data_IF_320578647826
#
_entry.id   IF_320578647826
#
_cell.length_a   1.000
_cell.length_b   1.000
_cell.length_c   1.000
_cell.angle_alpha   90.00
_cell.angle_beta   90.00
_cell.angle_gamma   90.00
#
_symmetry.space_group_name_H-M   'P 1'
#
loop_
_entity.id
_entity.type
_entity.pdbx_description
1 polymer ?
#
# COMPACT_ATOMS: atom_id res chain seq x y z
N UNK A 1 -8.01 2.75 3.36
CA UNK A 1 -7.52 3.69 2.54
C UNK A 1 -6.83 4.70 3.28
N UNK A 2 -5.46 4.70 2.96
CA UNK A 2 -4.58 6.04 3.91
C UNK A 2 -3.74 6.81 2.83
N UNK A 3 -3.78 8.55 2.93
CA UNK A 3 -3.63 9.45 2.20
C UNK A 3 -2.28 10.27 2.95
N UNK A 4 -1.67 9.63 4.04
CA UNK A 4 -0.35 9.82 5.27
C UNK A 4 0.87 9.89 3.86
N UNK A 5 1.20 10.95 4.37
CA UNK A 5 2.20 10.91 3.36
C UNK A 5 4.16 11.75 4.22
N UNK A 6 3.61 11.59 5.57
CA UNK A 6 4.71 12.16 6.37
C UNK A 6 4.61 10.99 7.60
N UNK A 7 5.65 10.44 7.76
CA UNK A 7 5.92 9.37 8.48
C UNK A 7 5.26 9.30 10.16
N UNK A 8 5.22 10.80 10.58
CA UNK A 8 4.16 10.81 11.86
C UNK A 8 3.20 10.49 11.39
N UNK A 9 2.36 10.62 10.25
CA UNK A 9 1.12 10.63 9.65
C UNK A 9 0.55 8.96 9.55
N UNK A 10 1.36 8.63 8.95
CA UNK A 10 1.96 7.25 8.21
C UNK A 10 1.55 6.28 9.85
N UNK A 11 2.13 6.62 10.63
CA UNK A 11 2.47 5.65 12.05
C UNK A 11 1.44 5.51 12.39
N UNK A 12 0.56 7.29 13.25
CA UNK A 12 -0.53 7.42 13.32
C UNK A 12 -1.52 6.28 12.71
N UNK A 13 -1.92 6.33 11.66
CA UNK A 13 -3.13 6.16 10.74
C UNK A 13 -3.02 4.38 10.60
N UNK A 14 -1.42 3.91 10.95
CA UNK A 14 -1.28 2.32 11.02
C UNK A 14 -1.76 1.83 12.63
N UNK A 15 -1.54 2.66 13.31
CA UNK A 15 -2.02 2.13 14.80
C UNK A 15 -3.23 2.56 14.99
N UNK A 16 -3.78 3.53 14.26
CA UNK A 16 -5.41 2.85 14.59
C UNK A 16 -6.19 2.26 13.57
N UNK A 17 -5.50 1.60 13.12
CA UNK A 17 -5.90 0.46 11.91
C UNK A 17 -5.58 -1.02 12.33
N UNK A 18 -4.28 -0.82 13.71
CA UNK A 18 -4.02 -2.33 14.03
C UNK A 18 -5.01 -2.49 15.32
N UNK A 19 -5.50 -0.64 16.20
CA UNK A 19 -6.31 -0.85 16.76
C UNK A 19 -7.75 -1.53 16.64
N UNK A 20 -8.16 -0.93 15.30
CA UNK A 20 -9.53 -1.15 14.88
C UNK A 20 -9.88 -2.82 14.37
N UNK A 21 -8.69 -3.52 14.54
CA UNK A 21 -8.54 -4.88 13.92
C UNK A 21 -8.03 -5.62 15.43
N UNK A 22 -8.24 -5.12 16.33
CA UNK A 22 -7.63 -5.42 17.72
C UNK A 22 -5.68 -6.06 17.56
N UNK A 23 -5.12 -5.87 16.72
CA UNK A 23 -4.09 -6.11 16.57
C UNK A 23 -2.67 -5.30 17.09
N UNK A 24 -2.14 -5.75 17.79
CA UNK A 24 -0.59 -5.04 18.09
C UNK A 24 0.12 -4.77 17.26
N UNK A 25 1.08 -3.45 17.05
CA UNK A 25 2.19 -3.31 16.44
C UNK A 25 3.49 -3.18 17.21
N UNK A 26 4.19 -4.28 16.72
CA UNK A 26 4.45 -4.99 15.26
C UNK A 26 3.96 -6.32 14.97
N UNK A 27 2.91 -6.61 13.94
CA UNK A 27 2.74 -7.24 13.64
C UNK A 27 2.88 -8.16 12.41
N UNK A 28 2.72 -9.54 12.03
CA UNK A 28 3.27 -9.53 10.36
C UNK A 28 1.84 -9.87 9.81
N UNK A 29 0.65 -9.70 10.39
CA UNK A 29 -0.80 -10.21 9.93
C UNK A 29 -2.07 -9.30 9.94
N UNK A 30 -1.61 -7.54 9.67
CA UNK A 30 -2.40 -6.61 9.84
C UNK A 30 -3.13 -6.65 9.06
N UNK A 31 -3.12 -7.09 7.77
CA UNK A 31 -4.06 -6.99 6.59
C UNK A 31 -3.12 -7.59 5.45
N UNK A 32 -3.83 -7.23 3.95
CA UNK A 32 -3.22 -7.47 2.84
C UNK A 32 -2.83 -5.72 2.54
N UNK A 33 -0.91 -5.46 2.61
CA UNK A 33 -1.06 -3.98 2.56
C UNK A 33 -0.91 -3.90 0.70
N UNK A 34 -1.38 -2.91 -0.08
CA UNK A 34 -0.97 -2.16 -1.29
C UNK A 34 -0.77 -0.86 -1.12
N UNK A 35 0.61 -1.16 -1.39
CA UNK A 35 1.68 0.17 -1.40
C UNK A 35 2.37 0.73 -2.57
N UNK A 36 2.57 1.83 -2.61
CA UNK A 36 3.42 2.71 -3.91
C UNK A 36 3.82 4.05 -3.27
N UNK A 37 4.75 4.65 -3.48
CA UNK A 37 5.04 5.78 -2.74
C UNK A 37 5.50 6.62 -3.82
N UNK A 38 4.94 8.10 -4.19
CA UNK A 38 5.83 8.79 -4.67
C UNK A 38 7.43 8.79 -4.95
N UNK A 39 7.63 9.37 -6.33
CA UNK A 39 8.83 9.25 -6.84
C UNK A 39 9.48 10.70 -6.03
N UNK A 40 9.09 12.12 -6.08
CA UNK A 40 9.32 13.01 -5.23
C UNK A 40 9.19 13.12 -3.33
N UNK A 41 9.15 11.25 -2.82
CA UNK A 41 9.40 11.30 -1.87
C UNK A 41 10.17 10.19 -1.16
N UNK A 42 10.28 10.30 0.10
CA UNK A 42 11.21 9.54 0.92
C UNK A 42 10.54 7.74 1.06
N UNK A 43 10.83 7.25 -0.12
CA UNK A 43 10.12 5.74 0.06
C UNK A 43 10.47 5.33 1.20
N UNK A 44 11.94 5.26 2.06
CA UNK A 44 12.22 4.94 2.79
C UNK A 44 11.44 5.02 4.18
N UNK A 45 11.18 6.11 4.46
CA UNK A 45 10.39 6.89 5.75
C UNK A 45 9.12 6.35 5.87
N UNK A 46 8.55 5.76 4.48
CA UNK A 46 6.73 5.57 4.68
C UNK A 46 7.17 4.03 4.68
N UNK A 47 7.71 3.26 3.86
CA UNK A 47 8.13 2.09 3.70
C UNK A 47 8.52 1.17 5.22
N UNK A 48 9.49 1.62 5.63
CA UNK A 48 10.35 1.37 7.14
C UNK A 48 9.06 1.14 8.06
N UNK A 49 8.13 1.89 8.20
CA UNK A 49 7.08 2.12 8.84
C UNK A 49 5.82 1.05 8.64
N UNK A 50 5.44 1.35 6.98
CA UNK A 50 4.57 -0.05 6.65
C UNK A 50 4.99 -1.43 6.86
N UNK A 51 6.14 -1.72 5.78
CA UNK A 51 6.23 -3.14 5.67
C UNK A 51 6.69 -4.36 6.86
N UNK A 52 6.78 -3.67 8.22
CA UNK A 52 7.37 -4.53 8.95
C UNK A 52 5.53 -5.29 9.47
N UNK A 53 4.47 -4.83 9.19
CA UNK A 53 3.67 -4.94 9.79
C UNK A 53 2.66 -5.96 8.78
N UNK A 54 3.15 -6.74 7.56
CA UNK A 54 2.13 -7.28 7.17
C UNK A 54 3.45 -8.34 6.28
N UNK A 55 2.33 -9.56 6.68
CA UNK A 55 3.31 -10.64 5.17
C UNK A 55 2.80 -10.62 3.60
N UNK A 56 1.65 -10.18 4.00
CA UNK A 56 1.34 -10.09 2.19
C UNK A 56 1.39 -8.72 1.97
N UNK A 57 2.09 -8.20 0.72
CA UNK A 57 2.53 -7.09 -0.15
C UNK A 57 2.45 -6.76 -1.37
N UNK A 58 1.30 -6.35 -2.06
CA UNK A 58 1.19 -5.68 -3.24
C UNK A 58 1.84 -4.48 -3.11
N UNK A 59 3.09 -4.50 -4.30
CA UNK A 59 3.59 -3.29 -4.31
C UNK A 59 3.85 -2.82 -5.91
N UNK A 60 2.85 -1.45 -6.42
CA UNK A 60 1.88 -0.96 -7.37
C UNK A 60 2.69 0.57 -7.50
N UNK A 61 2.39 1.30 -8.89
CA UNK A 61 2.55 2.46 -8.92
C UNK A 61 1.16 2.71 -9.31
N UNK A 62 1.26 4.33 -8.72
CA UNK A 62 0.21 5.40 -9.43
C UNK A 62 0.73 5.62 -10.42
N UNK A 63 -0.24 6.54 -11.26
CA UNK A 63 0.26 6.84 -12.78
C UNK A 63 0.41 8.24 -13.07
N UNK A 64 0.36 8.64 -11.59
CA UNK A 64 0.30 10.33 -11.35
C UNK A 64 1.78 9.68 -10.42
N UNK A 65 2.67 10.37 -11.17
CA UNK A 65 4.00 10.68 -9.94
C UNK A 65 4.60 9.20 -9.11
N UNK A 66 3.83 7.85 -9.49
CA UNK A 66 4.33 6.56 -8.58
C UNK A 66 5.40 6.24 -9.12
N UNK A 67 6.04 5.81 -8.04
CA UNK A 67 7.98 4.96 -8.74
C UNK A 67 7.70 4.09 -9.29
N UNK A 68 8.85 3.05 -9.63
CA UNK A 68 8.68 2.21 -10.24
C UNK A 68 7.94 0.95 -8.94
N UNK A 69 7.24 0.14 -9.16
CA UNK A 69 7.23 -1.25 -8.12
C UNK A 69 8.26 -2.04 -8.10
N UNK A 70 9.04 -2.57 -8.63
CA UNK A 70 10.32 -2.99 -8.75
C UNK A 70 11.14 -2.61 -7.31
N UNK A 71 11.45 -0.85 -7.70
CA UNK A 71 11.92 -0.87 -6.87
C UNK A 71 11.42 -0.37 -5.24
N UNK A 72 10.05 -0.57 -5.32
CA UNK A 72 9.55 -0.46 -3.95
C UNK A 72 9.53 -1.48 -3.19
N UNK A 73 9.24 -3.07 -4.31
CA UNK A 73 9.61 -4.30 -3.91
C UNK A 73 10.84 -4.30 -3.09
N UNK A 74 12.40 -3.87 -3.81
CA UNK A 74 13.57 -4.46 -3.39
C UNK A 74 13.25 -3.25 -2.47
N UNK A 75 13.31 -2.52 -1.67
CA UNK A 75 12.89 -1.95 -0.68
C UNK A 75 12.11 -2.81 0.70
N UNK A 76 11.05 -2.93 -0.08
CA UNK A 76 10.31 -3.96 0.99
C UNK A 76 10.91 -5.24 1.40
N UNK A 77 11.70 -5.75 0.46
CA UNK A 77 12.32 -7.18 0.43
C UNK A 77 13.40 -7.28 1.44
N UNK A 78 14.16 -5.90 1.25
CA UNK A 78 15.20 -5.57 2.25
C UNK A 78 14.61 -5.63 3.83
N UNK A 79 13.10 -4.90 3.89
CA UNK A 79 13.05 -4.84 5.53
C UNK A 79 12.08 -5.84 6.07
N UNK A 80 11.41 -6.86 5.00
CA UNK A 80 10.16 -7.59 5.41
C UNK A 80 10.96 -9.20 4.42
N UNK A 81 11.82 -9.59 4.42
CA UNK A 81 12.27 -11.29 4.16
C UNK A 81 10.94 -11.85 4.27
N UNK A 82 9.92 -12.01 5.01
CA UNK A 82 9.40 -12.69 5.39
C UNK A 82 8.05 -12.82 4.64
N UNK A 83 7.73 -11.47 4.08
CA UNK A 83 6.72 -11.17 3.41
C UNK A 83 6.65 -11.89 1.93
N UNK A 84 5.22 -12.24 1.51
CA UNK A 84 5.02 -12.66 0.68
C UNK A 84 4.95 -10.89 -0.30
N UNK A 85 5.60 -10.90 -1.58
CA UNK A 85 5.30 -9.75 -2.12
C UNK A 85 4.98 -9.60 -3.71
N UNK A 86 4.49 -9.23 -3.88
CA UNK A 86 3.81 -8.92 -5.51
C UNK A 86 3.60 -8.19 -6.07
N UNK A 87 4.54 -7.65 -7.21
CA UNK A 87 4.60 -6.20 -7.83
C UNK A 87 3.37 -6.34 -9.05
N UNK A 88 2.81 -5.24 -9.18
CA UNK A 88 1.74 -4.89 -10.45
C UNK A 88 2.14 -4.18 -10.86
N UNK A 89 2.11 -3.61 -12.33
CA UNK A 89 2.51 -2.27 -13.21
C UNK A 89 1.38 -1.54 -13.26
N UNK A 90 -0.02 -2.04 -13.03
CA UNK A 90 -0.30 -1.31 -12.93
C UNK A 90 -1.31 -0.71 -11.75
N UNK A 91 -2.45 0.04 -11.10
CA UNK A 91 -3.09 0.09 -10.37
C UNK A 91 -4.34 -0.67 -10.07
N UNK A 92 -4.77 -1.37 -12.26
CA UNK A 92 -6.06 -2.03 -12.01
C UNK A 92 -5.56 -3.53 -11.66
N UNK A 93 -4.37 -4.26 -11.73
CA UNK A 93 -3.86 -4.98 -11.42
C UNK A 93 -3.68 -5.45 -9.94
N UNK A 94 -3.41 -4.03 -9.02
CA UNK A 94 -3.14 -4.02 -7.76
C UNK A 94 -4.68 -4.01 -7.03
N UNK A 95 -5.86 -3.05 -7.57
CA UNK A 95 -6.87 -3.35 -7.11
C UNK A 95 -7.66 -5.03 -7.09
N UNK A 96 -7.74 -5.35 -8.54
CA UNK A 96 -7.73 -6.80 -9.00
C UNK A 96 -7.42 -8.01 -7.80
N UNK A 97 -5.88 -8.07 -7.55
CA UNK A 97 -5.07 -9.30 -7.36
C UNK A 97 -5.23 -8.63 -5.60
N UNK A 98 -5.20 -7.59 -5.26
CA UNK A 98 -5.63 -7.63 -3.98
C UNK A 98 -6.96 -7.51 -3.37
N UNK A 99 -8.19 -7.55 -3.96
CA UNK A 99 -9.29 -7.94 -3.67
C UNK A 99 -8.92 -9.47 -3.91
N UNK A 100 -9.23 -10.31 -4.75
CA UNK A 100 -8.45 -11.76 -5.08
C UNK A 100 -8.11 -12.11 -3.80
N UNK A 101 -6.58 -11.74 -3.15
CA UNK A 101 -6.05 -12.37 -2.10
C UNK A 101 -6.70 -12.24 -0.87
N UNK A 102 -7.32 -10.48 -0.68
CA UNK A 102 -8.33 -10.60 0.77
C UNK A 102 -9.03 -11.48 0.88
N UNK A 103 -10.48 -12.09 -0.42
CA UNK A 103 -11.20 -12.67 0.09
C UNK A 103 -10.85 -13.70 0.41
N UNK A 104 -9.92 -14.07 -0.77
CA UNK A 104 -8.87 -16.10 -0.22
C UNK A 104 -8.56 -15.75 1.14
N UNK A 105 -7.94 -15.11 1.84
CA UNK A 105 -7.27 -14.91 3.09
C UNK A 105 -8.37 -14.89 4.37
N UNK A 106 -9.51 -14.38 3.67
CA UNK A 106 -10.14 -13.87 4.96
C UNK A 106 -9.64 -12.29 5.19
N UNK A 107 -9.61 -11.28 5.10
CA UNK A 107 -8.29 -10.48 5.11
C UNK A 107 -8.50 -9.21 4.69
N UNK A 108 -8.52 -7.65 5.44
CA UNK A 108 -8.82 -6.42 4.89
C UNK A 108 -7.57 -6.30 4.36
N UNK A 109 -8.06 -4.99 3.41
CA UNK A 109 -6.92 -4.37 2.21
C UNK A 109 -6.37 -2.95 2.89
N UNK A 110 -5.39 -2.76 2.91
CA UNK A 110 -4.78 -1.19 3.70
C UNK A 110 -3.86 -0.66 2.69
N UNK A 111 -4.37 0.17 1.75
CA UNK A 111 -4.05 0.83 0.78
C UNK A 111 -3.46 1.74 1.72
N UNK A 112 -1.82 2.51 1.69
CA UNK A 112 -0.79 3.15 2.28
C UNK A 112 0.14 3.26 1.17
N UNK A 113 0.62 4.36 1.06
CA UNK A 113 1.90 4.71 0.32
C UNK A 113 2.16 6.50 0.08
N UNK A 114 0.86 7.01 -0.27
CA UNK A 114 0.96 8.38 -0.63
C UNK A 114 -0.81 8.93 -1.03
N UNK A 115 -1.30 9.86 -1.45
CA UNK A 115 -2.60 10.51 -1.66
C UNK A 115 -3.03 9.71 -3.41
N UNK A 116 -1.57 10.43 -4.25
CA UNK A 116 -2.00 9.62 -5.63
C UNK A 116 -2.51 8.10 -5.53
N UNK A 117 -1.86 7.49 -4.90
CA UNK A 117 -1.77 6.16 -4.78
C UNK A 117 -3.33 5.66 -3.82
N UNK A 118 -3.75 5.97 -2.86
CA UNK A 118 -4.81 6.38 -1.95
C UNK A 118 -6.18 6.65 -3.19
N UNK A 119 -6.03 7.63 -3.74
CA UNK A 119 -7.45 7.75 -4.42
C UNK A 119 -7.33 7.40 -5.56
N UNK A 120 -6.47 7.02 -6.63
CA UNK A 120 -6.48 6.25 -7.71
C UNK A 120 -7.47 4.72 -7.57
N UNK A 121 -5.89 3.85 -6.39
CA UNK A 121 -6.82 2.40 -6.05
C UNK A 121 -8.20 2.82 -5.93
N UNK A 122 -8.73 3.83 -4.88
CA UNK A 122 -9.95 4.23 -4.97
C UNK A 122 -10.93 4.16 -5.93
N UNK A 123 -10.71 4.99 -6.84
CA UNK A 123 -11.66 5.19 -7.97
C UNK A 123 -11.30 3.78 -8.96
N UNK A 124 -10.20 3.11 -8.88
CA UNK A 124 -10.35 2.10 -9.94
C UNK A 124 -11.32 0.64 -8.93
N UNK A 125 -11.37 0.37 -7.54
CA UNK A 125 -12.27 -0.16 -7.07
C UNK A 125 -13.15 0.23 -7.13
N UNK A 126 -13.93 1.60 -7.16
CA UNK A 126 -15.40 2.27 -7.90
C UNK A 126 -15.83 1.76 -9.17
N UNK A 127 -14.92 1.13 -9.78
CA UNK A 127 -14.95 1.13 -11.61
C UNK A 127 -14.89 2.49 -12.36
N UNK A 128 -14.14 3.12 -12.05
CA UNK A 128 -13.55 4.44 -12.55
C UNK A 128 -11.94 4.25 -13.32
N UNK A 129 -11.68 5.01 -14.04
CA UNK A 129 -10.59 5.29 -14.40
C UNK A 129 -9.86 6.55 -14.01
N UNK A 130 -8.98 5.50 -12.97
CA UNK A 130 -7.65 6.13 -12.34
C UNK A 130 -6.76 7.02 -13.64
N UNK A 131 -6.96 6.74 -14.57
CA UNK A 131 -6.11 7.37 -15.31
C UNK A 131 -6.62 9.44 -15.73
N UNK A 132 -7.91 8.94 -15.68
CA UNK A 132 -8.77 10.47 -15.74
C UNK A 132 -8.66 11.14 -15.03
N UNK A 133 -8.42 11.15 -13.50
CA UNK A 133 -7.91 11.87 -12.54
C UNK A 133 -7.33 12.93 -12.79
N UNK A 134 -7.93 14.47 -12.75
CA UNK A 134 -7.37 15.71 -12.81
C UNK A 134 -6.03 16.34 -11.51
N UNK A 135 -4.91 15.73 -11.14
CA UNK A 135 -4.82 16.50 -10.29
C UNK A 135 -3.91 17.84 -10.43
N UNK A 136 -4.18 18.86 -9.79
CA UNK A 136 -3.73 20.51 -9.86
C UNK A 136 -3.24 20.84 -10.95
#
# INVERSE_FOLDING_TARGET
IDVGHSPGAVSAALISYAELNNKSIPSNDLGVLVTGVSSTKSIEDILNILTPNFSYIVCTKAYHHGEDPGIIASFVRQKNKAARIVTCNTIEEAVEHSVDTAVKLGRDIYVAGGLFLAIEYWQTFMGNSPKELMFF
#
